data_IF_099891802066
#
_entry.id   IF_099891802066
#
_cell.length_a   1.000
_cell.length_b   1.000
_cell.length_c   1.000
_cell.angle_alpha   90.00
_cell.angle_beta   90.00
_cell.angle_gamma   90.00
#
_symmetry.space_group_name_H-M   'P 1'
#
loop_
_entity.id
_entity.type
_entity.pdbx_description
1 polymer ?
#
# COMPACT_ATOMS: atom_id res chain seq x y z
N UNK A 1 37.05 -11.22 -15.31
CA UNK A 1 37.89 -10.76 -13.98
C UNK A 1 36.24 -10.70 -13.80
N UNK A 2 36.26 -11.81 -12.04
CA UNK A 2 35.00 -11.22 -11.07
C UNK A 2 35.54 -11.20 -9.93
N UNK A 3 35.01 -10.75 -8.95
CA UNK A 3 35.33 -10.56 -7.90
C UNK A 3 35.91 -9.14 -7.57
N UNK A 4 36.42 -8.86 -5.97
CA UNK A 4 37.07 -7.35 -5.66
C UNK A 4 38.03 -6.87 -6.39
N UNK A 5 37.81 -5.97 -6.88
CA UNK A 5 39.12 -5.29 -7.23
C UNK A 5 38.98 -5.13 -9.01
N UNK A 6 38.22 -6.29 -9.30
CA UNK A 6 37.81 -5.61 -10.88
C UNK A 6 36.98 -5.08 -11.27
N UNK A 7 36.33 -5.16 -12.80
CA UNK A 7 35.81 -4.42 -13.42
C UNK A 7 33.97 -4.42 -13.03
N UNK A 8 33.97 -6.00 -12.62
CA UNK A 8 32.83 -7.24 -12.07
C UNK A 8 32.68 -6.70 -10.42
N UNK A 9 33.65 -5.73 -9.84
CA UNK A 9 33.39 -5.79 -8.51
C UNK A 9 31.62 -5.48 -7.76
N UNK A 10 30.77 -5.40 -8.91
CA UNK A 10 29.44 -4.56 -8.37
C UNK A 10 28.29 -5.95 -7.98
N UNK A 11 29.20 -6.96 -9.24
CA UNK A 11 28.35 -8.22 -9.44
C UNK A 11 28.38 -9.37 -7.79
N UNK A 12 29.93 -8.92 -7.37
CA UNK A 12 30.54 -9.70 -6.14
C UNK A 12 29.44 -8.96 -4.95
N UNK A 13 29.13 -7.57 -5.15
CA UNK A 13 29.12 -6.46 -3.80
C UNK A 13 26.92 -7.24 -4.46
N UNK A 14 26.37 -7.25 -5.28
CA UNK A 14 25.12 -7.47 -5.03
C UNK A 14 25.09 -9.17 -4.43
N UNK A 15 25.77 -9.77 -4.92
CA UNK A 15 25.97 -11.23 -4.33
C UNK A 15 25.85 -11.21 -2.78
N UNK A 16 26.86 -10.48 -2.31
CA UNK A 16 26.87 -10.58 -0.86
C UNK A 16 26.17 -9.59 -0.15
N UNK A 17 25.30 -8.86 -0.92
CA UNK A 17 23.98 -8.10 0.00
C UNK A 17 22.98 -8.50 -0.01
N UNK A 18 22.50 -9.73 -1.08
CA UNK A 18 21.89 -10.60 -0.62
C UNK A 18 21.77 -11.80 -0.30
N UNK A 19 23.40 -12.33 0.48
CA UNK A 19 23.29 -13.18 1.57
C UNK A 19 23.31 -12.33 2.92
N UNK A 20 23.03 -10.57 3.15
CA UNK A 20 23.09 -10.32 3.95
C UNK A 20 21.72 -10.22 3.89
N UNK A 21 20.72 -10.71 3.20
CA UNK A 21 18.77 -10.72 3.21
C UNK A 21 18.56 -9.51 2.67
N UNK A 22 19.04 -8.69 1.15
CA UNK A 22 18.97 -7.97 0.23
C UNK A 22 17.94 -8.41 -0.77
N UNK A 23 16.54 -8.60 -0.69
CA UNK A 23 15.95 -9.05 -1.40
C UNK A 23 16.06 -8.95 -2.80
N UNK A 24 16.89 -7.93 -3.39
CA UNK A 24 16.42 -6.94 -4.62
C UNK A 24 17.96 -6.73 -5.10
N UNK A 25 17.85 -6.94 -6.48
CA UNK A 25 18.90 -6.39 -7.27
C UNK A 25 18.73 -4.84 -7.33
N UNK A 26 20.05 -4.15 -6.59
CA UNK A 26 19.96 -2.60 -6.76
C UNK A 26 20.67 -2.08 -8.36
N UNK A 27 20.41 -1.38 -8.56
CA UNK A 27 20.77 -0.34 -9.67
C UNK A 27 22.14 0.33 -9.45
N UNK A 28 23.18 -0.25 -10.29
CA UNK A 28 24.29 0.70 -9.86
C UNK A 28 25.20 1.35 -10.81
N UNK A 29 25.55 2.60 -10.38
CA UNK A 29 26.71 4.02 -10.49
C UNK A 29 27.94 3.57 -10.22
N UNK A 30 28.37 3.34 -11.25
CA UNK A 30 30.17 3.32 -11.40
C UNK A 30 30.50 4.76 -11.24
N UNK A 31 31.17 5.48 -10.31
CA UNK A 31 31.30 6.71 -10.13
C UNK A 31 32.41 7.25 -10.77
N UNK A 32 33.47 5.86 -10.41
CA UNK A 32 35.18 6.53 -10.48
C UNK A 32 35.55 5.02 -10.76
N UNK A 33 35.73 5.07 -12.78
CA UNK A 33 36.60 3.92 -13.52
C UNK A 33 37.59 4.63 -14.10
N UNK A 34 38.43 4.20 -14.51
CA UNK A 34 39.35 4.09 -15.47
C UNK A 34 40.96 3.45 -15.28
N UNK A 35 42.17 3.49 -16.06
CA UNK A 35 42.91 3.10 -15.85
C UNK A 35 44.26 4.83 -16.28
N UNK A 36 45.12 4.11 -15.18
CA UNK A 36 46.26 5.20 -15.39
C UNK A 36 47.52 5.10 -16.86
N UNK A 37 47.18 6.09 -17.51
CA UNK A 37 48.69 5.61 -18.75
C UNK A 37 49.54 6.41 -18.12
N UNK A 38 50.61 6.72 -19.57
CA UNK A 38 51.85 6.20 -18.81
C UNK A 38 52.74 8.04 -19.08
N UNK A 39 51.82 8.64 -19.69
CA UNK A 39 52.13 10.33 -20.42
C UNK A 39 51.05 11.16 -19.35
N UNK A 40 51.24 11.32 -18.05
CA UNK A 40 50.95 12.16 -17.36
C UNK A 40 51.88 13.97 -16.92
N UNK A 41 52.01 14.49 -15.59
CA UNK A 41 52.97 15.51 -15.79
C UNK A 41 54.70 15.15 -15.98
N UNK A 42 54.78 13.55 -15.63
CA UNK A 42 56.26 12.87 -15.81
C UNK A 42 55.98 11.82 -16.23
N UNK A 43 56.62 11.45 -17.38
CA UNK A 43 56.34 9.72 -18.35
C UNK A 43 56.49 9.02 -17.05
N UNK A 44 55.66 7.80 -16.94
CA UNK A 44 56.28 6.79 -16.01
C UNK A 44 56.17 5.79 -16.97
N UNK A 45 56.93 4.82 -17.63
CA UNK A 45 56.97 3.84 -18.06
C UNK A 45 56.41 2.07 -17.83
N UNK A 46 56.25 2.73 -16.18
CA UNK A 46 55.50 1.58 -15.77
C UNK A 46 54.13 1.16 -15.62
N UNK A 47 53.22 2.38 -16.17
CA UNK A 47 52.22 2.00 -16.71
C UNK A 47 51.73 2.23 -18.21
N UNK A 48 50.05 1.52 -18.46
CA UNK A 48 49.67 1.49 -19.57
C UNK A 48 50.16 2.66 -20.71
N UNK A 49 50.10 2.62 -21.86
CA UNK A 49 49.97 3.63 -22.64
C UNK A 49 48.94 4.10 -23.04
N UNK A 50 48.77 5.07 -23.52
CA UNK A 50 47.62 6.00 -23.75
C UNK A 50 46.59 5.26 -24.60
N UNK A 51 46.46 4.50 -25.61
CA UNK A 51 46.17 3.38 -26.93
C UNK A 51 45.85 2.30 -25.76
N UNK A 52 46.59 1.70 -25.28
CA UNK A 52 46.13 0.70 -24.06
C UNK A 52 45.21 0.91 -23.25
N UNK A 53 45.25 2.32 -22.90
CA UNK A 53 43.83 2.62 -21.95
C UNK A 53 42.95 2.64 -22.84
N UNK A 54 42.81 3.10 -24.26
CA UNK A 54 42.03 3.18 -25.28
C UNK A 54 40.89 2.38 -25.81
N UNK A 55 42.06 0.76 -25.67
CA UNK A 55 42.00 -0.43 -25.78
C UNK A 55 41.00 -0.81 -24.71
N UNK A 56 41.36 -0.52 -23.57
CA UNK A 56 40.47 -1.37 -21.89
C UNK A 56 39.36 -0.21 -22.04
N UNK A 57 38.67 0.96 -22.08
CA UNK A 57 37.81 1.41 -22.23
C UNK A 57 36.76 0.79 -23.10
N UNK A 58 37.22 0.81 -24.27
CA UNK A 58 36.65 0.10 -25.51
C UNK A 58 35.88 -1.76 -25.23
N UNK A 59 37.00 -1.92 -25.16
CA UNK A 59 36.47 -3.80 -24.24
C UNK A 59 35.81 -3.57 -23.19
N UNK A 60 35.72 -2.77 -22.19
CA UNK A 60 35.02 -2.23 -21.07
C UNK A 60 33.25 -1.78 -21.75
N UNK A 61 33.09 -1.32 -22.89
CA UNK A 61 32.27 -0.62 -23.32
C UNK A 61 31.42 -1.39 -23.87
N UNK A 62 31.68 -2.11 -24.66
CA UNK A 62 31.26 -3.54 -24.97
C UNK A 62 30.91 -4.95 -24.10
N UNK A 63 31.39 -4.87 -23.00
CA UNK A 63 31.26 -5.83 -22.43
C UNK A 63 30.52 -5.90 -20.87
N UNK A 64 31.36 -5.43 -19.96
CA UNK A 64 31.20 -5.02 -18.41
C UNK A 64 29.86 -4.08 -18.39
N UNK A 65 30.35 -2.97 -18.86
CA UNK A 65 29.20 -1.79 -18.68
C UNK A 65 28.23 -1.81 -19.42
N UNK A 66 28.00 -2.83 -20.82
CA UNK A 66 26.22 -3.12 -21.04
C UNK A 66 25.66 -3.84 -20.12
N UNK A 67 25.85 -4.39 -18.56
CA UNK A 67 25.36 -5.30 -18.00
C UNK A 67 24.44 -4.49 -17.12
N UNK A 68 22.87 -5.23 -17.62
CA UNK A 68 21.34 -4.22 -17.29
C UNK A 68 21.11 -3.68 -15.57
N UNK A 69 21.95 -3.97 -14.91
CA UNK A 69 22.37 -3.20 -13.88
C UNK A 69 23.09 -2.01 -13.37
N UNK A 70 23.51 -1.68 -14.44
CA UNK A 70 24.80 -0.56 -14.59
C UNK A 70 23.59 0.79 -15.36
N UNK A 71 23.14 1.72 -14.53
CA UNK A 71 22.62 2.76 -14.72
C UNK A 71 23.87 4.10 -15.43
N UNK A 72 24.97 3.97 -14.78
CA UNK A 72 25.69 4.98 -15.16
C UNK A 72 27.45 4.91 -14.87
N UNK A 73 27.90 4.91 -15.94
CA UNK A 73 29.15 4.93 -15.68
C UNK A 73 30.17 6.29 -15.76
N UNK A 74 30.68 6.25 -14.46
CA UNK A 74 31.67 7.96 -15.05
C UNK A 74 33.61 7.53 -15.26
N UNK A 75 33.97 7.69 -15.94
CA UNK A 75 35.38 7.26 -15.90
C UNK A 75 35.88 8.81 -14.96
N UNK A 76 36.93 8.44 -14.79
CA UNK A 76 37.88 9.09 -13.70
C UNK A 76 39.01 9.31 -14.50
N UNK A 77 39.76 10.64 -14.89
CA UNK A 77 38.97 11.49 -14.72
C UNK A 77 39.44 12.96 -16.14
N UNK A 78 38.14 13.76 -16.54
CA UNK A 78 38.65 14.18 -17.57
C UNK A 78 39.60 15.85 -17.87
N UNK A 79 39.49 16.00 -16.70
CA UNK A 79 41.19 16.66 -16.46
C UNK A 79 41.62 17.08 -15.50
N UNK A 80 42.81 16.76 -15.34
CA UNK A 80 43.54 17.20 -13.97
C UNK A 80 45.20 17.15 -14.64
N UNK A 81 45.75 17.81 -14.22
CA UNK A 81 47.24 18.71 -15.03
C UNK A 81 48.22 18.23 -14.16
N UNK A 82 47.83 17.81 -12.33
CA UNK A 82 49.41 17.64 -11.47
C UNK A 82 49.01 16.51 -10.98
N UNK A 83 49.86 16.06 -10.33
CA UNK A 83 50.49 14.75 -9.08
C UNK A 83 48.50 15.43 -8.00
N UNK A 84 48.48 13.79 -7.66
CA UNK A 84 48.34 12.58 -8.16
C UNK A 84 47.54 11.89 -9.19
N UNK A 85 46.76 12.56 -10.01
CA UNK A 85 45.69 11.67 -10.57
C UNK A 85 45.68 12.55 -12.31
N UNK A 86 47.45 12.83 -12.45
CA UNK A 86 47.38 13.58 -13.64
C UNK A 86 47.75 12.14 -14.57
N UNK A 87 47.69 11.25 -14.25
CA UNK A 87 48.32 9.59 -14.99
C UNK A 87 46.61 9.16 -15.36
N UNK A 88 45.42 9.70 -14.87
CA UNK A 88 43.75 9.33 -15.27
C UNK A 88 43.27 10.20 -16.22
N UNK A 89 44.35 12.00 -16.73
CA UNK A 89 43.60 13.01 -17.24
C UNK A 89 43.38 12.36 -18.94
N UNK A 90 42.19 12.82 -18.82
CA UNK A 90 41.67 12.72 -20.30
C UNK A 90 42.48 13.51 -21.34
N UNK A 91 42.57 14.66 -20.78
CA UNK A 91 43.48 16.25 -21.49
C UNK A 91 44.39 15.68 -21.72
N UNK A 92 45.28 15.84 -22.09
CA UNK A 92 46.73 16.38 -22.28
C UNK A 92 47.39 17.15 -21.60
N UNK A 93 48.23 17.07 -20.98
CA UNK A 93 48.65 17.91 -20.22
C UNK A 93 49.48 19.00 -20.46
N UNK A 94 49.31 20.15 -19.73
CA UNK A 94 49.36 21.23 -20.44
C UNK A 94 49.71 21.90 -22.19
N UNK A 95 48.15 21.17 -22.77
CA UNK A 95 47.62 21.27 -24.04
C UNK A 95 46.43 21.53 -24.21
N UNK A 96 45.97 21.78 -24.94
CA UNK A 96 44.53 21.83 -25.65
C UNK A 96 43.83 20.64 -25.70
N UNK A 97 44.38 19.88 -26.39
CA UNK A 97 44.03 18.61 -27.05
C UNK A 97 43.63 17.20 -25.89
N UNK A 98 43.68 16.55 -26.32
CA UNK A 98 43.04 15.24 -25.67
C UNK A 98 43.89 13.37 -25.67
N UNK A 99 44.12 12.78 -25.35
CA UNK A 99 44.63 11.54 -25.24
C UNK A 99 43.65 10.70 -26.46
N UNK A 100 43.90 9.41 -26.74
CA UNK A 100 43.37 8.51 -27.31
C UNK A 100 41.92 8.15 -27.04
N UNK A 101 42.22 7.69 -25.55
CA UNK A 101 41.70 7.15 -25.01
C UNK A 101 39.80 8.23 -24.64
N UNK A 102 40.08 9.75 -24.73
CA UNK A 102 39.18 10.20 -24.47
C UNK A 102 38.44 9.98 -25.84
N UNK A 103 39.09 9.98 -27.18
CA UNK A 103 38.31 9.46 -28.55
C UNK A 103 37.48 8.41 -28.31
N UNK A 104 38.08 7.52 -27.56
CA UNK A 104 37.42 6.30 -27.55
C UNK A 104 35.85 6.48 -26.91
N UNK A 105 36.26 6.57 -25.34
CA UNK A 105 35.04 6.91 -24.44
C UNK A 105 34.22 7.92 -25.43
N UNK A 106 34.61 9.20 -25.81
CA UNK A 106 33.46 9.80 -26.81
C UNK A 106 32.92 9.46 -28.29
N UNK A 107 33.54 8.21 -28.26
CA UNK A 107 32.79 6.73 -29.53
C UNK A 107 31.40 5.99 -29.30
N UNK A 108 31.72 5.36 -27.82
CA UNK A 108 30.76 5.04 -27.24
C UNK A 108 29.76 5.11 -27.54
N UNK A 109 28.35 4.30 -27.71
CA UNK A 109 27.00 4.58 -28.29
C UNK A 109 26.84 4.62 -26.89
N UNK A 110 26.22 5.89 -25.99
CA UNK A 110 25.14 6.29 -24.98
C UNK A 110 23.82 6.35 -25.28
N UNK A 111 22.86 5.91 -24.47
CA UNK A 111 21.87 6.28 -24.40
C UNK A 111 21.48 7.64 -23.67
N UNK A 112 20.56 8.45 -24.48
CA UNK A 112 20.22 9.53 -24.04
C UNK A 112 18.78 9.71 -23.14
N UNK A 113 18.65 10.27 -22.06
CA UNK A 113 17.35 10.82 -21.51
C UNK A 113 17.47 10.49 -19.84
N UNK A 114 17.24 10.30 -19.43
CA UNK A 114 16.52 10.65 -17.83
C UNK A 114 16.22 8.64 -17.53
N UNK A 115 17.20 8.12 -16.81
CA UNK A 115 17.07 6.87 -16.42
C UNK A 115 15.62 6.48 -15.86
N UNK A 116 15.03 5.83 -16.54
CA UNK A 116 13.30 5.59 -15.57
C UNK A 116 13.64 4.56 -14.64
N UNK A 117 12.84 5.24 -13.63
CA UNK A 117 12.79 4.16 -12.41
C UNK A 117 12.03 3.02 -12.25
N UNK A 118 11.78 1.94 -11.65
CA UNK A 118 10.65 1.00 -12.36
C UNK A 118 9.80 1.40 -10.69
N UNK A 119 8.84 1.57 -11.16
CA UNK A 119 7.31 1.68 -10.28
C UNK A 119 6.75 1.09 -10.69
N UNK A 120 6.52 -0.22 -9.29
CA UNK A 120 5.44 -1.23 -9.15
C UNK A 120 4.67 -1.54 -7.64
N UNK A 121 4.23 -1.98 -7.55
CA UNK A 121 3.49 -2.19 -6.15
C UNK A 121 2.86 -3.37 -6.15
N UNK A 122 2.99 -4.57 -4.63
CA UNK A 122 1.93 -5.68 -4.03
C UNK A 122 1.15 -5.11 -3.52
N UNK A 123 -0.51 -5.69 -3.52
CA UNK A 123 -0.87 -5.79 -2.37
C UNK A 123 -0.40 -7.26 -1.52
N UNK A 124 -0.48 -6.55 -0.17
CA UNK A 124 -0.09 -7.97 0.64
C UNK A 124 -1.40 -8.51 1.22
N UNK A 125 -2.80 -7.22 1.47
CA UNK A 125 -4.03 -7.60 1.88
C UNK A 125 -5.00 -6.08 1.76
N UNK A 126 -5.89 -6.53 0.98
CA UNK A 126 -6.94 -5.64 0.65
C UNK A 126 -8.38 -5.96 1.60
N UNK A 127 -9.21 -4.83 1.91
CA UNK A 127 -10.29 -4.94 2.92
C UNK A 127 -10.99 -4.41 2.90
N UNK A 128 -11.52 -4.96 1.09
CA UNK A 128 -12.32 -4.61 0.60
C UNK A 128 -13.94 -5.87 0.46
N UNK A 129 -15.01 -5.78 1.41
CA UNK A 129 -15.82 -6.38 1.60
C UNK A 129 -16.67 -7.05 0.61
N UNK A 130 -16.75 -8.37 -0.05
CA UNK A 130 -17.51 -9.05 -1.20
C UNK A 130 -19.11 -8.34 -1.36
N UNK A 131 -19.46 -8.04 -0.31
CA UNK A 131 -20.81 -7.58 -0.04
C UNK A 131 -20.95 -6.60 0.86
N UNK A 132 -21.47 -5.33 0.43
CA UNK A 132 -21.65 -3.86 0.99
C UNK A 132 -23.30 -3.64 1.03
N UNK A 133 -23.94 -2.82 1.84
CA UNK A 133 -25.00 -2.15 1.93
C UNK A 133 -25.25 -1.02 1.06
N UNK A 134 -26.17 -0.74 0.32
CA UNK A 134 -26.43 0.29 -0.33
C UNK A 134 -26.65 1.55 0.63
N UNK A 135 -26.29 2.75 -0.10
CA UNK A 135 -26.43 4.16 0.87
C UNK A 135 -25.80 3.82 2.17
N UNK A 136 -24.70 3.84 2.13
CA UNK A 136 -23.75 2.97 3.06
C UNK A 136 -22.27 3.90 2.98
N UNK A 137 -21.57 4.13 4.38
CA UNK A 137 -20.21 4.27 3.87
C UNK A 137 -19.56 3.46 4.79
N UNK A 138 -18.34 2.85 4.12
CA UNK A 138 -17.28 2.01 4.56
C UNK A 138 -16.00 2.51 4.33
N UNK A 139 -14.77 2.40 5.58
CA UNK A 139 -13.24 2.72 5.66
C UNK A 139 -13.07 0.87 4.63
N UNK A 140 -11.96 1.55 3.71
CA UNK A 140 -11.37 0.48 3.81
C UNK A 140 -9.65 0.32 3.88
N UNK A 141 -9.36 -0.42 4.19
CA UNK A 141 -7.47 -0.11 4.03
C UNK A 141 -7.08 -1.38 3.15
N UNK A 142 -5.40 -0.75 2.58
CA UNK A 142 -5.38 -1.75 1.35
C UNK A 142 -4.19 -1.26 1.76
N UNK A 143 -3.55 -2.54 2.31
CA UNK A 143 -1.85 -2.57 2.85
C UNK A 143 -0.92 -3.10 1.48
N UNK A 144 0.11 -1.94 0.99
CA UNK A 144 0.39 -2.10 -0.43
C UNK A 144 1.90 -2.28 0.12
N UNK A 145 2.90 -3.02 -0.87
CA UNK A 145 4.13 -3.21 -0.53
C UNK A 145 4.81 -2.65 -1.69
N UNK A 146 5.99 -1.58 -1.48
CA UNK A 146 6.59 -0.61 -2.99
C UNK A 146 7.72 -2.27 -3.40
N UNK A 147 7.06 -2.71 -4.77
CA UNK A 147 8.18 -3.87 -5.10
C UNK A 147 8.84 -2.91 -6.21
N UNK A 148 9.05 -1.84 -6.38
CA UNK A 148 9.77 -1.00 -7.15
C UNK A 148 11.73 -0.55 -6.90
N UNK A 149 11.86 0.56 -7.57
CA UNK A 149 13.01 1.00 -7.36
C UNK A 149 12.85 2.35 -6.77
N UNK A 150 11.60 3.22 -7.24
CA UNK A 150 11.01 4.58 -6.66
C UNK A 150 10.56 4.67 -5.22
N UNK A 151 11.01 5.65 -4.55
CA UNK A 151 10.30 6.00 -3.26
C UNK A 151 8.56 6.40 -3.76
N UNK A 152 8.18 6.18 -2.32
CA UNK A 152 6.42 6.33 -2.66
C UNK A 152 6.37 7.58 -1.97
N UNK A 153 6.02 8.79 -2.00
CA UNK A 153 6.01 9.90 -1.13
C UNK A 153 4.78 10.68 -1.07
N UNK A 154 3.62 10.88 0.01
CA UNK A 154 2.54 11.26 -0.19
C UNK A 154 2.52 12.66 -0.82
N UNK A 155 3.60 13.69 -0.92
CA UNK A 155 3.49 14.68 -1.90
C UNK A 155 4.39 14.81 -2.99
N UNK A 156 4.52 13.66 -3.26
CA UNK A 156 4.61 13.24 -5.23
C UNK A 156 3.51 13.39 -5.70
N UNK A 157 4.06 13.43 -7.15
CA UNK A 157 2.25 12.93 -8.12
C UNK A 157 1.85 11.77 -7.39
N UNK A 158 1.88 11.00 -5.91
CA UNK A 158 1.04 9.62 -6.21
C UNK A 158 -0.07 9.98 -5.29
N UNK A 159 -1.10 9.38 -5.82
CA UNK A 159 -2.57 9.15 -5.30
C UNK A 159 -2.98 7.79 -5.05
N UNK A 160 -4.15 7.62 -4.51
CA UNK A 160 -5.04 5.89 -4.84
C UNK A 160 -6.18 6.78 -5.03
N UNK A 161 -6.60 5.99 -5.88
CA UNK A 161 -8.52 6.17 -6.51
C UNK A 161 -8.98 4.71 -6.49
N UNK A 162 -10.27 4.57 -5.80
CA UNK A 162 -11.13 3.15 -6.51
C UNK A 162 -11.72 3.57 -7.84
N UNK A 163 -11.73 3.13 -8.65
CA UNK A 163 -12.77 2.98 -9.71
C UNK A 163 -13.66 1.38 -9.99
N UNK A 164 -14.94 1.51 -10.33
CA UNK A 164 -15.58 0.76 -10.44
C UNK A 164 -16.00 0.73 -12.27
N UNK A 165 -16.52 -0.37 -12.70
CA UNK A 165 -17.36 -0.60 -13.78
C UNK A 165 -18.54 0.49 -14.49
N UNK A 166 -18.73 1.10 -13.41
CA UNK A 166 -20.14 2.14 -13.55
C UNK A 166 -20.02 3.49 -13.29
N UNK A 167 -18.92 3.73 -12.39
CA UNK A 167 -18.77 4.85 -11.61
C UNK A 167 -19.73 5.67 -11.04
N UNK A 168 -20.68 4.84 -10.00
CA UNK A 168 -21.22 5.05 -9.41
C UNK A 168 -20.96 4.95 -7.55
N UNK A 169 -19.58 4.58 -7.31
CA UNK A 169 -18.73 4.64 -6.14
C UNK A 169 -18.77 6.24 -6.11
N UNK A 170 -18.91 6.65 -4.49
CA UNK A 170 -17.89 8.03 -4.22
C UNK A 170 -16.95 7.76 -3.68
N UNK A 171 -15.79 7.83 -3.73
CA UNK A 171 -14.75 7.88 -2.71
C UNK A 171 -13.52 8.71 -2.69
N UNK A 172 -13.04 8.37 -1.46
CA UNK A 172 -12.21 9.70 -0.98
C UNK A 172 -10.86 8.86 -0.27
N UNK A 173 -9.41 8.68 -0.61
CA UNK A 173 -8.35 7.87 0.08
C UNK A 173 -7.86 9.07 0.39
N UNK A 174 -7.00 8.75 1.84
CA UNK A 174 -5.88 9.54 2.44
C UNK A 174 -4.78 9.64 1.27
N UNK A 175 -4.48 10.73 1.88
CA UNK A 175 -2.55 10.45 1.26
C UNK A 175 -1.97 9.20 1.00
N UNK A 176 -1.22 9.17 0.11
CA UNK A 176 -0.25 8.15 0.27
C UNK A 176 0.93 8.27 1.63
N UNK A 177 0.90 7.11 2.15
CA UNK A 177 2.49 7.38 3.41
C UNK A 177 3.45 7.25 2.14
N UNK A 178 4.69 7.78 2.93
CA UNK A 178 6.10 7.12 2.60
C UNK A 178 6.27 5.88 2.67
N UNK A 179 6.17 5.58 1.07
CA UNK A 179 7.16 3.93 1.39
C UNK A 179 8.08 3.95 0.66
N UNK A 180 9.16 3.20 1.26
CA UNK A 180 10.46 2.55 0.72
C UNK A 180 10.79 1.83 -0.05
N UNK A 181 11.42 1.38 -1.32
CA UNK A 181 11.80 -0.06 -1.75
C UNK A 181 11.64 -1.20 -0.81
N UNK A 182 10.73 -2.13 -0.77
CA UNK A 182 10.68 -3.38 -0.19
C UNK A 182 9.38 -2.97 0.97
N UNK A 183 9.52 -1.86 1.33
CA UNK A 183 9.05 -1.24 2.56
C UNK A 183 6.91 -1.51 2.40
N UNK A 184 6.41 -1.29 3.49
CA UNK A 184 5.00 -1.43 3.31
C UNK A 184 4.11 -0.42 3.60
N UNK A 185 2.86 -0.02 3.23
CA UNK A 185 2.01 1.01 3.48
C UNK A 185 1.08 0.85 3.46
N UNK A 186 0.14 1.48 4.35
CA UNK A 186 -1.47 1.08 4.61
C UNK A 186 -1.96 2.52 4.09
N UNK A 187 -3.39 2.36 3.21
CA UNK A 187 -3.79 3.49 2.61
C UNK A 187 -5.47 3.14 2.76
N UNK A 188 -6.16 4.23 3.50
CA UNK A 188 -6.96 4.55 4.08
C UNK A 188 -8.27 5.15 2.55
N UNK A 189 -9.26 4.40 2.16
CA UNK A 189 -10.26 4.87 1.61
C UNK A 189 -11.42 5.11 2.51
N UNK A 190 -12.20 5.96 1.79
CA UNK A 190 -13.37 6.20 2.47
C UNK A 190 -14.42 5.76 1.29
N UNK A 191 -15.33 4.87 1.04
CA UNK A 191 -16.30 5.00 -0.21
C UNK A 191 -17.58 4.75 0.49
N UNK A 192 -18.65 5.57 0.09
CA UNK A 192 -20.15 5.54 -0.33
C UNK A 192 -20.43 4.61 -1.48
N UNK A 193 -21.59 3.65 -1.03
CA UNK A 193 -22.14 2.65 -1.82
C UNK A 193 -23.36 3.71 -2.48
N UNK A 194 -23.58 2.92 -3.79
CA UNK A 194 -24.43 4.05 -4.44
C UNK A 194 -26.34 3.32 -3.85
N UNK A 195 -27.41 4.14 -4.38
CA UNK A 195 -28.69 3.86 -3.77
C UNK A 195 -29.33 2.70 -4.39
N UNK A 196 -28.80 1.89 -5.25
CA UNK A 196 -29.18 0.35 -5.86
C UNK A 196 -28.42 -0.28 -5.88
N UNK A 197 -29.43 -1.86 -5.66
CA UNK A 197 -28.36 -2.69 -5.84
C UNK A 197 -27.38 -3.29 -7.34
N UNK A 198 -26.89 -4.22 -7.21
CA UNK A 198 -25.67 -4.60 -7.76
C UNK A 198 -24.67 -5.30 -8.00
N UNK A 199 -23.65 -5.81 -8.83
CA UNK A 199 -22.27 -6.12 -8.60
C UNK A 199 -21.83 -5.57 -9.52
N UNK A 200 -20.64 -5.41 -9.42
CA UNK A 200 -19.75 -4.12 -9.60
C UNK A 200 -18.14 -4.93 -9.86
N UNK A 201 -17.61 -4.55 -10.39
CA UNK A 201 -16.16 -4.55 -10.47
C UNK A 201 -15.23 -3.34 -9.82
N UNK A 202 -14.70 -4.09 -8.71
CA UNK A 202 -14.20 -2.48 -8.47
C UNK A 202 -12.50 -2.59 -8.14
N UNK A 203 -11.69 -1.60 -8.62
CA UNK A 203 -10.40 -1.40 -8.60
C UNK A 203 -9.96 -0.51 -7.90
N UNK A 204 -8.98 -0.63 -7.09
CA UNK A 204 -7.62 -0.12 -6.37
C UNK A 204 -6.41 0.63 -7.09
N UNK A 205 -6.19 1.91 -7.62
CA UNK A 205 -4.87 2.18 -8.85
C UNK A 205 -4.77 3.62 -7.31
N UNK A 206 -3.23 2.98 -7.65
CA UNK A 206 -2.00 3.64 -7.08
C UNK A 206 -1.74 4.63 -8.78
N UNK A 207 -2.08 5.70 -8.65
CA UNK A 207 -1.69 6.92 -9.57
C UNK A 207 -0.15 7.52 -9.26
N UNK A 208 -0.02 7.54 -10.54
CA UNK A 208 1.52 8.72 -10.23
C UNK A 208 1.55 9.46 -11.59
N UNK A 209 0.96 11.08 -11.38
CA UNK A 209 0.92 11.53 -12.81
C UNK A 209 -0.09 11.17 -13.31
N UNK A 210 -0.13 10.85 -14.94
CA UNK A 210 -0.70 9.97 -15.68
C UNK A 210 -0.80 8.67 -16.20
N UNK A 211 0.31 8.26 -15.32
CA UNK A 211 0.14 6.56 -15.09
C UNK A 211 -0.57 5.57 -13.99
N UNK A 212 -1.17 4.79 -14.37
CA UNK A 212 -1.87 4.32 -13.60
C UNK A 212 -1.26 2.81 -13.81
N UNK A 213 -1.08 2.78 -12.00
CA UNK A 213 -0.39 1.27 -11.80
C UNK A 213 -1.33 0.49 -11.19
N UNK A 214 -2.71 -0.48 -11.88
CA UNK A 214 -3.44 -1.06 -11.46
C UNK A 214 -2.34 -2.16 -9.59
N UNK A 215 -3.67 -1.74 -8.96
CA UNK A 215 -3.77 -2.48 -7.71
C UNK A 215 -4.26 -4.04 -7.83
N UNK A 216 -5.19 -3.88 -7.71
CA UNK A 216 -6.40 -5.43 -7.76
C UNK A 216 -7.93 -5.26 -8.09
N UNK A 217 -8.28 -5.97 -8.51
CA UNK A 217 -9.87 -6.06 -9.18
C UNK A 217 -10.20 -7.15 -8.18
N UNK A 218 -11.43 -6.90 -7.35
CA UNK A 218 -12.26 -7.75 -6.54
C UNK A 218 -14.06 -7.23 -6.86
N UNK A 219 -14.75 -8.23 -7.08
CA UNK A 219 -16.19 -7.93 -6.91
C UNK A 219 -16.70 -8.15 -5.82
N UNK A 220 -17.52 -6.75 -6.11
CA UNK A 220 -18.43 -6.14 -4.90
C UNK A 220 -20.08 -6.30 -5.18
N UNK A 221 -20.90 -6.91 -4.58
CA UNK A 221 -22.27 -6.85 -4.70
C UNK A 221 -22.68 -5.87 -3.57
N UNK A 222 -23.61 -4.98 -4.14
CA UNK A 222 -23.94 -4.28 -3.18
C UNK A 222 -25.96 -4.70 -2.96
N UNK A 223 -26.16 -4.57 -1.95
CA UNK A 223 -27.73 -5.72 -1.35
C UNK A 223 -28.36 -4.35 -0.62
N UNK A 224 -29.55 -4.00 -0.32
CA UNK A 224 -30.33 -3.89 0.38
C UNK A 224 -30.50 -3.77 2.05
N UNK A 225 -30.49 -2.63 2.39
CA UNK A 225 -30.20 -2.80 4.09
C UNK A 225 -31.38 -3.90 4.38
N UNK A 226 -29.97 -5.36 5.30
CA UNK A 226 -30.77 -5.85 6.31
C UNK A 226 -31.83 -5.90 7.00
N UNK A 227 -32.35 -6.76 7.29
CA UNK A 227 -33.54 -6.35 8.11
C UNK A 227 -33.16 -7.76 9.61
N UNK A 228 -33.77 -7.37 10.28
CA UNK A 228 -33.66 -8.41 11.50
C UNK A 228 -34.87 -8.63 12.63
N UNK A 229 -35.28 -9.49 12.79
CA UNK A 229 -36.16 -10.22 13.96
C UNK A 229 -35.61 -10.36 14.74
N UNK A 230 -35.79 -10.27 16.22
CA UNK A 230 -35.11 -10.11 17.78
C UNK A 230 -36.16 -11.18 18.35
N UNK A 231 -36.02 -12.93 18.84
CA UNK A 231 -36.56 -13.61 19.41
C UNK A 231 -36.56 -12.24 21.70
N UNK A 232 -37.11 -11.77 22.01
CA UNK A 232 -36.96 -11.36 23.19
C UNK A 232 -38.03 -11.94 24.50
N UNK A 233 -37.48 -12.86 25.19
CA UNK A 233 -38.28 -13.11 26.40
C UNK A 233 -38.11 -12.37 27.50
N UNK A 234 -39.02 -11.68 28.19
CA UNK A 234 -39.40 -10.89 29.37
C UNK A 234 -39.92 -11.50 30.29
N UNK A 235 -38.90 -11.07 31.61
CA UNK A 235 -38.76 -11.89 32.78
C UNK A 235 -39.49 -13.44 32.73
N UNK A 236 -40.52 -13.31 33.85
CA UNK A 236 -41.73 -14.48 33.82
C UNK A 236 -42.10 -14.83 33.06
N UNK A 237 -43.28 -13.89 31.78
CA UNK A 237 -44.03 -13.78 31.03
C UNK A 237 -43.75 -14.16 29.94
N UNK A 238 -43.88 -15.09 29.07
CA UNK A 238 -43.06 -14.88 27.71
C UNK A 238 -44.32 -14.05 26.49
N UNK A 239 -45.30 -14.03 26.98
CA UNK A 239 -46.65 -12.97 26.17
C UNK A 239 -46.45 -11.78 26.19
N UNK A 240 -45.73 -10.86 26.97
CA UNK A 240 -45.87 -9.50 27.11
C UNK A 240 -45.86 -8.70 25.90
N UNK A 241 -46.34 -7.85 25.57
CA UNK A 241 -46.28 -6.49 24.85
C UNK A 241 -45.71 -5.31 25.33
N UNK A 242 -44.92 -4.87 24.43
CA UNK A 242 -44.35 -3.73 25.28
C UNK A 242 -44.08 -2.89 24.01
N UNK A 243 -44.53 -1.47 24.05
CA UNK A 243 -44.96 -0.20 23.17
C UNK A 243 -43.61 0.32 23.07
N UNK A 244 -42.80 0.10 23.52
CA UNK A 244 -41.69 1.10 23.22
C UNK A 244 -40.15 0.60 23.95
N UNK A 245 -39.38 0.41 23.23
CA UNK A 245 -38.07 -0.13 23.25
C UNK A 245 -37.06 0.08 22.37
N UNK A 246 -35.77 0.17 22.99
CA UNK A 246 -34.96 0.74 22.05
C UNK A 246 -34.01 -0.88 21.39
N UNK A 247 -33.42 -0.46 20.22
CA UNK A 247 -32.23 -1.66 20.18
C UNK A 247 -31.15 -1.03 19.32
N UNK A 248 -29.70 -1.05 19.84
CA UNK A 248 -28.37 -0.17 19.85
C UNK A 248 -27.91 -1.40 19.13
N UNK A 249 -27.10 -1.15 17.83
CA UNK A 249 -26.04 -2.09 16.91
C UNK A 249 -24.95 -1.02 17.07
N UNK A 250 -23.99 -1.54 17.72
CA UNK A 250 -22.37 -1.31 17.82
C UNK A 250 -21.48 -2.60 16.92
N UNK A 251 -20.47 -2.19 16.48
CA UNK A 251 -19.38 -2.71 15.71
C UNK A 251 -18.46 -3.24 17.07
N UNK A 252 -17.54 -4.09 16.91
CA UNK A 252 -16.98 -4.32 17.73
C UNK A 252 -15.41 -3.57 18.55
N UNK A 253 -15.53 -2.06 18.09
CA UNK A 253 -14.89 -1.46 18.10
C UNK A 253 -15.58 -0.71 19.29
N UNK A 254 -16.58 -0.94 19.42
CA UNK A 254 -18.39 -0.22 20.77
C UNK A 254 -18.20 1.02 19.90
N UNK A 255 -18.56 1.19 18.63
CA UNK A 255 -18.68 2.62 17.62
C UNK A 255 -20.32 2.30 17.59
N UNK A 256 -21.30 3.06 17.86
CA UNK A 256 -23.17 2.99 17.98
C UNK A 256 -22.49 3.43 16.34
N UNK A 257 -23.37 2.09 15.35
CA UNK A 257 -23.73 2.66 14.21
C UNK A 257 -25.32 2.50 13.85
N UNK A 258 -25.89 1.81 14.87
CA UNK A 258 -27.66 1.99 14.97
C UNK A 258 -28.50 2.79 16.07
N UNK A 259 -29.33 3.30 16.30
CA UNK A 259 -30.44 3.60 17.81
C UNK A 259 -31.86 3.29 16.93
N UNK A 260 -32.27 2.14 17.16
CA UNK A 260 -33.67 2.17 16.86
C UNK A 260 -34.28 2.59 18.44
N UNK A 261 -35.24 3.57 18.29
CA UNK A 261 -36.06 4.11 18.98
C UNK A 261 -37.53 3.69 18.99
N UNK A 262 -38.44 3.32 19.85
CA UNK A 262 -40.00 3.20 19.92
C UNK A 262 -40.19 1.83 19.45
N UNK A 263 -38.93 0.61 19.58
CA UNK A 263 -39.31 -0.53 19.05
C UNK A 263 -40.73 -1.13 20.03
N UNK A 264 -41.39 -1.60 19.01
CA UNK A 264 -42.69 -2.59 19.47
C UNK A 264 -42.06 -3.63 20.13
N UNK A 265 -42.59 -4.54 20.93
CA UNK A 265 -42.38 -5.89 21.43
C UNK A 265 -43.60 -6.41 21.20
N UNK A 266 -43.69 -7.19 20.66
CA UNK A 266 -44.88 -7.94 20.14
C UNK A 266 -45.18 -9.75 20.15
N UNK A 267 -46.03 -10.31 21.38
CA UNK A 267 -45.59 -11.74 21.39
C UNK A 267 -44.04 -12.04 21.38
N UNK A 268 -43.34 -11.56 22.19
CA UNK A 268 -41.89 -11.68 22.00
C UNK A 268 -40.99 -11.49 21.09
N UNK A 269 -41.76 -10.66 20.03
CA UNK A 269 -40.59 -10.13 19.23
C UNK A 269 -40.33 -8.75 18.52
N UNK A 270 -39.67 -8.52 18.34
CA UNK A 270 -39.29 -7.30 17.48
C UNK A 270 -38.25 -7.10 16.69
N UNK A 271 -38.60 -6.77 15.57
CA UNK A 271 -38.53 -6.02 14.28
C UNK A 271 -37.27 -5.01 13.40
N UNK A 272 -36.47 -5.01 13.31
CA UNK A 272 -35.31 -3.61 13.25
C UNK A 272 -35.33 -4.00 11.59
N UNK A 273 -35.37 -2.72 10.80
CA UNK A 273 -35.05 -2.46 9.42
C UNK A 273 -34.14 -1.50 8.97
N UNK A 274 -33.41 -1.44 7.86
CA UNK A 274 -32.95 -0.63 7.54
C UNK A 274 -31.62 -0.56 8.22
N UNK A 275 -30.48 -1.83 8.73
CA UNK A 275 -29.36 -1.71 9.12
C UNK A 275 -28.22 -1.70 8.04
N UNK A 276 -27.99 -0.01 7.75
CA UNK A 276 -26.96 0.61 7.20
C UNK A 276 -25.60 0.41 7.70
N UNK A 277 -24.66 0.53 6.83
CA UNK A 277 -23.37 0.59 7.66
C UNK A 277 -22.87 -0.71 7.81
N UNK A 278 -23.37 -1.85 7.63
CA UNK A 278 -23.31 -3.32 8.30
C UNK A 278 -22.56 -3.93 7.35
N UNK A 279 -21.74 -4.66 7.63
CA UNK A 279 -20.64 -5.52 6.53
C UNK A 279 -21.69 -6.99 6.57
N UNK A 280 -21.80 -8.06 5.77
CA UNK A 280 -22.26 -9.14 5.94
C UNK A 280 -21.18 -10.16 6.24
N UNK A 281 -21.66 -11.34 7.29
CA UNK A 281 -20.90 -12.09 7.80
C UNK A 281 -19.53 -11.47 9.28
N UNK A 282 -19.78 -10.44 8.99
CA UNK A 282 -19.12 -9.55 10.67
C UNK A 282 -20.53 -9.42 11.47
N UNK A 283 -19.17 -9.57 12.63
CA UNK A 283 -19.81 -9.64 14.59
C UNK A 283 -20.44 -8.21 14.45
N UNK A 284 -21.15 -7.94 15.05
CA UNK A 284 -21.71 -7.11 15.99
C UNK A 284 -22.36 -7.15 17.01
N UNK A 285 -22.13 -6.72 18.45
CA UNK A 285 -23.33 -6.27 19.68
C UNK A 285 -24.13 -5.35 19.60
N UNK A 286 -25.24 -6.23 20.01
CA UNK A 286 -26.62 -5.58 19.98
C UNK A 286 -26.98 -5.47 21.23
N UNK A 287 -27.62 -4.36 21.88
CA UNK A 287 -28.32 -4.12 23.18
C UNK A 287 -29.43 -3.63 22.94
N UNK A 288 -30.14 -4.60 23.81
CA UNK A 288 -31.49 -4.14 23.79
C UNK A 288 -31.98 -3.55 25.06
N UNK A 289 -32.59 -2.59 24.98
CA UNK A 289 -33.39 -2.01 26.46
C UNK A 289 -34.42 -1.80 26.22
N UNK A 290 -35.19 -2.75 27.58
CA UNK A 290 -36.51 -1.99 27.74
C UNK A 290 -36.72 -1.22 29.00
N UNK A 291 -38.16 -0.49 28.71
CA UNK A 291 -38.38 0.08 30.32
C UNK A 291 -38.58 -1.10 31.25
N UNK A 292 -37.95 -0.71 33.05
CA UNK A 292 -37.85 -1.21 34.13
C UNK A 292 -37.30 -2.46 33.82
N UNK A 293 -36.37 -3.09 32.78
CA UNK A 293 -35.87 -4.43 33.00
C UNK A 293 -34.25 -3.90 32.17
N UNK A 294 -32.92 -4.90 33.13
CA UNK A 294 -32.02 -4.97 33.01
C UNK A 294 -31.68 -4.99 31.39
N UNK A 295 -30.75 -4.26 30.86
CA UNK A 295 -30.38 -4.18 29.60
C UNK A 295 -29.80 -5.72 29.19
N UNK A 296 -29.94 -6.10 28.26
CA UNK A 296 -28.88 -6.94 27.61
C UNK A 296 -28.33 -6.87 26.19
N UNK A 297 -27.02 -7.38 26.22
CA UNK A 297 -26.54 -7.44 24.92
C UNK A 297 -26.21 -8.90 24.62
N UNK A 298 -25.71 -9.05 22.89
CA UNK A 298 -25.88 -10.47 22.24
C UNK A 298 -24.33 -10.08 21.54
N UNK A 299 -23.66 -11.02 21.21
CA UNK A 299 -22.97 -10.52 19.91
C UNK A 299 -23.35 -11.51 18.88
N UNK A 300 -23.65 -10.94 17.58
CA UNK A 300 -24.56 -11.52 16.49
C UNK A 300 -23.52 -11.20 15.40
N UNK A 301 -23.29 -12.57 14.17
CA UNK A 301 -23.46 -12.18 12.83
C UNK A 301 -24.24 -11.62 11.98
N UNK A 302 -24.10 -10.98 11.15
CA UNK A 302 -25.16 -10.05 10.03
C UNK A 302 -25.34 -11.01 9.09
N UNK A 303 -26.18 -11.51 8.24
CA UNK A 303 -26.40 -12.09 7.14
C UNK A 303 -26.80 -10.74 6.18
N UNK A 304 -27.05 -11.00 5.10
CA UNK A 304 -27.36 -10.11 4.10
C UNK A 304 -28.58 -9.76 3.82
N UNK A 305 -29.69 -10.96 4.07
CA UNK A 305 -31.01 -10.19 4.08
C UNK A 305 -31.77 -9.93 5.19
N UNK A 306 -32.25 -11.09 5.82
CA UNK A 306 -33.11 -11.29 6.96
C UNK A 306 -31.95 -12.19 7.85
N UNK A 307 -32.00 -11.50 9.33
CA UNK A 307 -31.72 -11.89 9.95
C UNK A 307 -32.68 -12.49 11.56
N UNK A 308 -32.76 -13.63 12.22
CA UNK A 308 -32.97 -13.61 13.44
C UNK A 308 -32.14 -13.90 14.63
N UNK A 309 -32.24 -13.40 15.84
CA UNK A 309 -31.53 -13.70 16.72
C UNK A 309 -32.67 -13.63 17.28
N UNK A 310 -31.87 -14.38 18.77
CA UNK A 310 -32.40 -14.70 20.11
C UNK A 310 -31.87 -13.76 21.35
N UNK A 311 -32.52 -12.95 21.61
CA UNK A 311 -31.65 -12.44 22.99
C UNK A 311 -32.14 -13.19 24.25
N UNK A 312 -30.85 -13.13 25.25
CA UNK A 312 -31.35 -13.40 26.47
C UNK A 312 -32.21 -13.03 26.86
N UNK A 313 -33.04 -13.93 28.03
CA UNK A 313 -34.06 -13.42 29.05
C UNK A 313 -33.55 -11.90 29.51
N UNK A 314 -34.31 -11.04 29.77
CA UNK A 314 -34.69 -10.06 30.26
C UNK A 314 -34.87 -10.20 31.39
N UNK A 315 -34.23 -9.45 32.79
CA UNK A 315 -34.96 -9.31 33.75
C UNK A 315 -35.66 -8.28 34.41
N UNK A 316 -36.55 -7.56 34.60
CA UNK A 316 -37.25 -6.32 35.59
C UNK A 316 -36.01 -6.27 36.63
N UNK A 317 -36.86 -5.13 37.10
CA UNK A 317 -36.05 -4.71 38.06
C UNK A 317 -34.37 -3.34 38.11
N UNK A 318 -35.07 -2.64 36.82
CA UNK A 318 -34.17 -1.41 36.93
C UNK A 318 -35.43 -0.23 36.64
N UNK A 319 -35.54 -0.18 37.88
CA UNK A 319 -36.67 1.05 38.26
C UNK A 319 -36.07 2.93 38.22
N UNK A 320 -34.83 2.72 38.49
CA UNK A 320 -34.36 3.85 38.16
C UNK A 320 -33.58 4.19 36.51
N UNK A 321 -33.33 2.95 36.36
CA UNK A 321 -32.67 2.75 34.91
C UNK A 321 -31.36 3.34 34.53
N UNK A 322 -30.32 2.65 35.72
CA UNK A 322 -29.14 2.99 35.44
C UNK A 322 -28.43 1.24 34.97
N UNK A 323 -29.33 0.94 34.65
CA UNK A 323 -28.91 -0.16 33.86
C UNK A 323 -28.72 -1.29 34.91
N UNK A 324 -28.27 -1.33 36.32
CA UNK A 324 -27.74 -2.17 37.34
C UNK A 324 -28.78 -2.32 37.84
N UNK A 325 -28.89 -3.77 38.85
CA UNK A 325 -30.07 -3.88 40.17
C UNK A 325 -29.30 -3.92 41.06
N UNK A 326 -29.72 -2.68 41.74
CA UNK A 326 -29.31 -2.29 43.08
C UNK A 326 -29.98 -2.14 44.07
N UNK A 327 -29.63 -1.89 45.20
CA UNK A 327 -30.58 -1.60 46.60
C UNK A 327 -31.71 -0.28 46.31
N UNK A 328 -31.15 0.71 44.88
CA UNK A 328 -31.75 1.90 44.54
C UNK A 328 -33.10 1.71 43.54
N UNK A 329 -33.15 0.05 43.21
CA UNK A 329 -34.43 -0.45 42.52
C UNK A 329 -35.30 -0.98 43.41
#
# INVERSE_FOLDING_TARGET
AYGKGTLATFLWEQEFLQTLGLGRILPVFITETGWQHSNGKYYDFRLLSPETVSSYITAASFSIWQHQNIVAVTPFVFNYQDYPFDHFSFKKINASDYYVHYYSYQQISKMKGIPQQRESVHINSQFLPSSMVMQSTYIVETSIQNTGQSIIYPFSDYSVTIREDKHVFESICDPVPQIEPNEQGIIRCTIKTPNFEGEYTVQSILLHGKKDIPIEYTMVRIIPPPSAQLHVTLGFNKTVSIPSSTVLVYDLNNVLLHKFTNVPIQKGLMNVTGLYQVIPGRQYRIVVLVPYYLPRQEYITMNEEKNTWTIRRLYPFDFNKDGAFTLAD
#
